data_IF_475203175191
#
_entry.id   IF_475203175191
#
_cell.length_a   1.000
_cell.length_b   1.000
_cell.length_c   1.000
_cell.angle_alpha   90.00
_cell.angle_beta   90.00
_cell.angle_gamma   90.00
#
_symmetry.space_group_name_H-M   'P 1'
#
loop_
_entity.id
_entity.type
_entity.pdbx_description
1 polymer ?
#
# COMPACT_ATOMS: atom_id res chain seq x y z
N UNK A 1 -6.11 5.38 -17.32
CA UNK A 1 -6.53 4.21 -17.31
C UNK A 1 -5.31 3.50 -16.51
N UNK A 2 -5.12 3.98 -15.21
CA UNK A 2 -3.85 3.37 -14.44
C UNK A 2 -3.83 1.78 -14.75
N UNK A 3 -2.93 0.64 -15.03
CA UNK A 3 -2.71 -0.07 -15.03
C UNK A 3 -2.32 -0.66 -13.79
N UNK A 4 -2.76 -0.96 -12.61
CA UNK A 4 -2.31 -1.49 -11.53
C UNK A 4 -3.14 -3.13 -11.94
N UNK A 5 -1.39 -3.59 -12.49
CA UNK A 5 -1.68 -4.77 -12.52
C UNK A 5 -1.95 -5.69 -11.01
N UNK A 6 -2.23 -6.89 -10.64
CA UNK A 6 -2.83 -7.33 -9.49
C UNK A 6 -1.58 -6.90 -8.54
N UNK A 7 -2.08 -6.58 -7.12
CA UNK A 7 -0.67 -5.68 -5.98
C UNK A 7 -0.05 -6.93 -6.14
N UNK A 8 1.28 -7.43 -6.29
CA UNK A 8 1.77 -8.75 -5.77
C UNK A 8 2.90 -8.08 -4.11
N UNK A 9 3.29 -6.83 -4.39
CA UNK A 9 4.44 -6.48 -3.20
C UNK A 9 3.42 -5.00 -2.53
N UNK A 10 3.80 -4.49 -1.13
CA UNK A 10 3.75 -3.23 -0.74
C UNK A 10 5.25 -3.11 -0.21
N UNK A 11 5.74 -1.80 -0.60
CA UNK A 11 6.74 -1.42 0.05
C UNK A 11 6.60 -0.11 1.02
N UNK A 12 7.15 -0.22 2.58
CA UNK A 12 7.46 0.88 3.38
C UNK A 12 8.65 0.79 3.62
N UNK A 13 8.65 2.36 3.27
CA UNK A 13 10.20 3.25 3.32
C UNK A 13 9.82 4.24 4.16
N UNK A 14 10.81 4.77 4.84
CA UNK A 14 10.43 5.86 6.03
C UNK A 14 10.14 7.46 5.63
N UNK A 15 9.72 7.16 4.19
CA UNK A 15 8.72 8.17 3.98
C UNK A 15 7.71 8.21 3.47
N UNK A 16 7.27 7.17 3.15
CA UNK A 16 6.14 6.67 3.26
C UNK A 16 5.65 5.31 2.24
N UNK A 17 4.50 4.33 1.85
CA UNK A 17 3.99 3.47 1.06
C UNK A 17 4.05 3.60 -0.59
N UNK A 18 4.96 2.49 -0.78
CA UNK A 18 4.73 2.45 -2.60
C UNK A 18 4.32 1.13 -2.86
N UNK A 19 3.29 0.99 -4.08
CA UNK A 19 2.95 -0.25 -4.37
C UNK A 19 3.67 -0.60 -5.66
N UNK A 20 3.87 -1.82 -6.11
CA UNK A 20 4.46 -1.99 -7.16
C UNK A 20 3.73 -3.26 -8.14
N UNK A 21 3.21 -2.96 -9.16
CA UNK A 21 2.32 -4.36 -9.73
C UNK A 21 3.40 -5.61 -9.94
N UNK A 22 3.05 -6.83 -10.49
CA UNK A 22 3.83 -7.72 -10.78
C UNK A 22 4.72 -7.25 -11.89
N UNK A 23 5.93 -7.76 -11.20
CA UNK A 23 6.95 -7.21 -12.26
C UNK A 23 7.79 -6.03 -12.69
N UNK A 24 7.01 -5.13 -12.00
CA UNK A 24 7.41 -3.51 -11.46
C UNK A 24 8.48 -3.68 -11.10
N UNK A 25 8.47 -3.93 -9.91
CA UNK A 25 9.84 -3.74 -9.17
C UNK A 25 11.20 -4.37 -9.66
N UNK A 26 11.12 -5.80 -10.91
CA UNK A 26 12.30 -6.34 -11.83
C UNK A 26 12.80 -4.65 -12.85
N UNK A 27 11.26 -4.45 -13.53
CA UNK A 27 11.86 -3.47 -14.40
C UNK A 27 12.46 -1.90 -14.01
N UNK A 28 11.92 -1.36 -12.74
CA UNK A 28 12.46 -0.27 -11.95
C UNK A 28 13.98 -0.52 -11.89
N UNK A 29 14.99 -1.78 -12.04
CA UNK A 29 15.98 -1.79 -11.55
C UNK A 29 16.87 -2.48 -13.27
N UNK A 30 16.46 -2.73 -14.21
CA UNK A 30 17.15 -2.80 -15.78
C UNK A 30 16.45 -2.00 -16.22
N UNK A 31 15.32 -1.50 -16.70
CA UNK A 31 14.21 -1.01 -17.84
C UNK A 31 14.08 0.39 -17.33
N UNK A 32 13.04 1.79 -18.03
CA UNK A 32 12.53 2.57 -17.70
C UNK A 32 11.65 2.79 -16.75
N UNK A 33 11.99 3.33 -15.82
CA UNK A 33 10.75 3.38 -14.61
C UNK A 33 9.47 3.47 -15.07
N UNK A 34 8.62 3.08 -14.81
CA UNK A 34 7.53 3.61 -14.83
C UNK A 34 7.04 4.44 -13.40
N UNK A 35 5.85 5.50 -13.08
CA UNK A 35 5.84 6.29 -12.54
C UNK A 35 4.98 5.37 -10.94
N UNK A 36 5.33 5.62 -9.45
CA UNK A 36 4.79 5.05 -8.68
C UNK A 36 3.64 5.31 -8.08
N UNK A 37 2.76 4.78 -7.92
CA UNK A 37 1.72 5.00 -7.20
C UNK A 37 1.25 5.25 -5.59
N UNK A 38 0.97 6.31 -5.31
CA UNK A 38 1.00 6.45 -3.84
C UNK A 38 -0.43 5.92 -3.39
N UNK A 39 -0.36 5.27 -2.09
CA UNK A 39 -1.85 4.48 -1.46
C UNK A 39 -1.32 5.03 -0.20
N UNK A 40 -2.49 4.93 0.64
CA UNK A 40 -2.84 5.07 2.52
C UNK A 40 -2.49 3.70 2.53
N UNK A 41 -2.03 3.13 3.95
CA UNK A 41 -2.04 1.76 4.46
C UNK A 41 -2.64 2.07 5.70
N UNK A 42 -3.90 1.73 6.10
CA UNK A 42 -4.60 1.43 7.66
C UNK A 42 -4.20 0.81 7.94
N UNK A 43 -3.02 0.40 9.07
CA UNK A 43 -3.02 -0.46 9.66
C UNK A 43 -3.37 -0.06 11.37
N UNK A 44 -3.90 -0.84 11.48
CA UNK A 44 -4.27 -1.06 13.49
C UNK A 44 -3.72 -2.44 14.00
N UNK A 45 -2.86 -1.78 15.14
CA UNK A 45 -2.00 -2.73 15.97
C UNK A 45 -2.56 -2.84 17.16
N UNK A 46 -2.65 -4.10 17.75
CA UNK A 46 -2.74 -3.83 19.13
C UNK A 46 -1.59 -3.76 20.18
N UNK A 47 -1.99 -2.91 21.04
CA UNK A 47 -0.90 -2.04 21.68
C UNK A 47 0.11 -3.30 22.68
N UNK A 48 -0.92 -4.55 22.89
CA UNK A 48 -0.50 -4.89 24.03
C UNK A 48 0.87 -6.04 23.35
N UNK A 49 0.43 -7.00 22.22
CA UNK A 49 1.07 -7.90 21.33
C UNK A 49 2.04 -7.16 20.07
N UNK A 50 1.18 -6.02 19.73
CA UNK A 50 2.16 -5.67 18.92
C UNK A 50 1.92 -6.51 17.58
N UNK A 51 0.48 -7.12 17.50
CA UNK A 51 0.13 -7.68 16.47
C UNK A 51 -0.52 -6.76 15.08
N UNK A 52 -0.50 -6.52 14.26
CA UNK A 52 -1.46 -6.02 13.34
C UNK A 52 -2.78 -6.81 13.30
N UNK A 53 -3.87 -6.18 13.65
CA UNK A 53 -5.33 -6.25 13.65
C UNK A 53 -5.81 -6.30 12.34
N UNK A 54 -6.11 -5.31 11.99
CA UNK A 54 -6.14 -4.68 10.71
C UNK A 54 -5.26 -4.23 9.84
N UNK A 55 -5.48 -4.45 8.65
CA UNK A 55 -4.53 -3.73 7.47
C UNK A 55 -5.57 -3.91 6.01
N UNK A 56 -5.47 -2.42 5.99
CA UNK A 56 -6.56 -2.04 5.03
C UNK A 56 -5.70 -0.80 3.35
N UNK A 57 -5.65 -0.86 3.16
CA UNK A 57 -4.85 -0.44 1.18
C UNK A 57 -6.04 0.30 0.45
N UNK A 58 -5.48 1.79 0.66
CA UNK A 58 -6.90 2.52 -0.26
C UNK A 58 -5.87 3.26 -1.05
N UNK A 59 -6.25 3.89 -2.10
CA UNK A 59 -6.08 4.83 -3.01
C UNK A 59 -5.82 6.23 -2.09
N UNK A 60 -4.86 7.23 -2.41
CA UNK A 60 -4.18 8.41 -2.19
C UNK A 60 -5.55 9.11 -1.82
N UNK A 61 -6.80 9.40 -2.77
CA UNK A 61 -8.28 9.78 -3.12
C UNK A 61 -9.47 9.70 -2.10
N UNK A 62 -8.84 8.54 -1.47
CA UNK A 62 -10.05 8.19 -0.23
C UNK A 62 -10.15 8.70 1.19
N UNK A 63 -10.81 9.36 1.46
CA UNK A 63 -10.47 10.28 2.67
C UNK A 63 -10.79 9.35 4.02
N UNK A 64 -10.09 9.70 4.83
CA UNK A 64 -9.64 8.97 6.52
C UNK A 64 -10.72 8.01 6.95
N UNK A 65 -11.94 9.07 6.90
CA UNK A 65 -13.46 8.76 7.48
C UNK A 65 -14.18 7.61 6.81
N UNK A 66 -13.72 7.47 5.33
CA UNK A 66 -14.52 6.30 4.58
C UNK A 66 -13.86 5.34 5.00
N UNK A 67 -12.64 5.01 5.96
CA UNK A 67 -12.27 3.47 5.91
C UNK A 67 -12.19 3.49 7.52
N UNK A 68 -13.14 3.23 8.10
CA UNK A 68 -12.79 3.12 9.58
C UNK A 68 -12.91 1.43 9.69
N UNK A 69 -11.98 0.69 10.30
CA UNK A 69 -11.69 -0.71 10.57
C UNK A 69 -12.89 -0.83 11.33
N UNK A 70 -13.63 -1.77 10.84
CA UNK A 70 -14.50 -2.51 11.43
C UNK A 70 -13.76 -3.53 12.51
N UNK A 71 -13.45 -2.95 13.99
CA UNK A 71 -12.37 -4.30 14.46
C UNK A 71 -14.09 -4.34 15.02
N UNK A 72 -14.57 -5.83 14.75
CA UNK A 72 -15.46 -6.88 15.82
C UNK A 72 -14.78 -7.52 17.02
#
# INVERSE_FOLDING_TARGET
MLCIETIDYIVIDAIGLKVYGKGEWKTHKHDKAKPSIRCKLHLSVEASTHEAIVVEVSLVSVGDNEILPTID
#
